data_IF_996380939099
#
_entry.id   IF_996380939099
#
_cell.length_a   1.000
_cell.length_b   1.000
_cell.length_c   1.000
_cell.angle_alpha   90.00
_cell.angle_beta   90.00
_cell.angle_gamma   90.00
#
_symmetry.space_group_name_H-M   'P 1'
#
loop_
_entity.id
_entity.type
_entity.pdbx_description
1 polymer ?
#
# COMPACT_ATOMS: atom_id res chain seq x y z
N UNK A 1 18.18 13.59 -2.60
CA UNK A 1 19.27 13.84 -3.10
C UNK A 1 20.14 15.02 -2.92
N UNK A 2 19.41 16.31 -2.97
CA UNK A 2 20.01 17.30 -2.65
C UNK A 2 20.40 17.93 -1.56
N UNK A 3 19.35 17.74 -0.65
CA UNK A 3 20.01 18.06 1.20
C UNK A 3 21.02 17.01 1.82
N UNK A 4 20.62 16.07 1.03
CA UNK A 4 21.39 15.02 1.45
C UNK A 4 23.26 15.29 1.06
N UNK A 5 23.17 15.92 0.36
CA UNK A 5 24.73 16.05 -0.51
C UNK A 5 25.02 17.41 0.29
N UNK A 6 24.14 18.36 0.76
CA UNK A 6 24.19 19.43 1.47
C UNK A 6 24.62 18.76 3.11
N UNK A 7 23.93 17.94 3.24
CA UNK A 7 24.06 17.97 4.71
C UNK A 7 25.39 16.74 5.02
N UNK A 8 25.62 16.07 4.33
CA UNK A 8 26.91 15.59 4.24
C UNK A 8 27.00 14.00 3.02
N UNK A 9 28.41 14.88 2.33
CA UNK A 9 28.50 14.72 1.02
C UNK A 9 28.84 13.29 0.66
N UNK A 10 29.40 12.38 1.63
CA UNK A 10 29.82 11.16 1.75
C UNK A 10 28.93 10.15 1.28
N UNK A 11 28.02 10.73 2.37
CA UNK A 11 26.42 9.76 3.05
C UNK A 11 25.87 10.17 1.23
N UNK A 12 25.78 10.96 0.76
CA UNK A 12 25.44 11.15 -0.44
C UNK A 12 26.10 10.35 -1.85
N UNK A 13 27.62 10.27 -1.91
CA UNK A 13 27.90 9.48 -2.67
C UNK A 13 27.80 8.76 -2.81
N UNK A 14 27.33 7.55 -1.38
CA UNK A 14 27.45 6.47 -1.01
C UNK A 14 26.27 6.00 -1.34
N UNK A 15 24.78 6.69 -1.34
CA UNK A 15 24.38 6.55 -1.58
C UNK A 15 23.71 6.40 -3.39
N UNK A 16 24.17 7.14 -3.99
CA UNK A 16 24.00 7.53 -5.69
C UNK A 16 24.86 6.26 -5.77
N UNK A 17 25.97 5.83 -5.16
CA UNK A 17 27.11 4.60 -5.85
C UNK A 17 26.08 2.98 -5.17
N UNK A 18 25.37 3.24 -4.51
CA UNK A 18 23.93 2.22 -4.14
C UNK A 18 23.06 2.16 -4.69
N UNK A 19 23.11 1.83 -6.05
CA UNK A 19 21.98 1.52 -7.22
C UNK A 19 20.61 2.54 -6.05
N UNK A 20 19.86 3.18 -6.66
CA UNK A 20 18.47 4.00 -5.70
C UNK A 20 17.67 3.12 -6.17
N UNK A 21 16.98 2.16 -7.15
CA UNK A 21 16.64 1.36 -7.86
C UNK A 21 16.26 -0.13 -6.77
N UNK A 22 17.19 0.12 -6.20
CA UNK A 22 17.71 -1.46 -5.01
C UNK A 22 17.03 -0.69 -3.85
N UNK A 23 17.05 -0.02 -3.28
CA UNK A 23 16.38 0.91 -2.08
C UNK A 23 15.34 1.73 -1.56
N UNK A 24 15.23 2.63 -3.05
CA UNK A 24 13.87 3.61 -3.12
C UNK A 24 12.47 2.90 -3.21
N UNK A 25 11.63 3.52 -2.68
CA UNK A 25 10.46 3.35 -2.31
C UNK A 25 9.48 3.44 -3.86
N UNK A 26 10.08 4.43 -4.51
CA UNK A 26 9.93 5.25 -6.06
C UNK A 26 9.92 4.55 -6.92
N UNK A 27 11.12 3.07 -6.92
CA UNK A 27 11.39 2.42 -7.94
C UNK A 27 10.67 0.67 -7.85
N UNK A 28 10.20 0.82 -6.61
CA UNK A 28 9.62 -0.55 -6.21
C UNK A 28 8.58 -1.02 -7.41
N UNK A 29 8.62 -1.91 -8.25
CA UNK A 29 7.59 -2.20 -8.99
C UNK A 29 6.56 -3.19 -8.61
N UNK A 30 6.78 -3.54 -7.26
CA UNK A 30 5.84 -4.44 -6.62
C UNK A 30 4.91 -3.60 -5.90
N UNK A 31 3.66 -4.03 -5.22
CA UNK A 31 2.78 -3.66 -4.39
C UNK A 31 3.38 -3.61 -3.23
N UNK A 32 3.46 -2.44 -2.53
CA UNK A 32 4.15 -2.35 -0.95
C UNK A 32 3.32 -2.47 0.48
N UNK A 33 1.73 -2.33 -0.26
CA UNK A 33 1.07 -2.53 0.92
C UNK A 33 0.99 -1.81 2.13
N UNK A 34 1.23 -0.43 1.74
CA UNK A 34 1.99 0.45 3.10
C UNK A 34 2.80 0.31 3.94
N UNK A 35 3.76 -0.99 3.44
CA UNK A 35 5.12 -1.72 4.54
C UNK A 35 5.73 -0.82 4.36
N UNK A 36 6.33 -0.25 5.52
CA UNK A 36 7.83 0.72 5.68
C UNK A 36 8.47 0.39 7.08
N UNK A 37 8.39 -0.53 7.14
CA UNK A 37 8.96 -1.36 8.52
C UNK A 37 10.03 -2.50 8.40
N UNK A 38 10.71 -3.09 8.75
CA UNK A 38 10.73 -4.63 8.82
C UNK A 38 9.93 -5.74 9.86
N UNK A 39 9.16 -4.63 10.60
CA UNK A 39 8.12 -5.24 11.42
C UNK A 39 7.36 -6.84 11.04
N UNK A 40 7.44 -7.17 10.09
CA UNK A 40 6.82 -8.34 9.25
C UNK A 40 7.91 -9.63 9.44
N UNK A 41 8.74 -9.16 8.90
CA UNK A 41 10.42 -10.22 9.36
C UNK A 41 10.89 -10.41 10.97
N UNK A 42 10.41 -9.67 11.65
CA UNK A 42 10.50 -9.97 12.79
C UNK A 42 9.54 -10.36 13.73
N UNK A 43 8.43 -10.02 13.22
CA UNK A 43 7.05 -10.88 13.54
C UNK A 43 7.47 -12.27 12.93
N UNK A 44 7.29 -12.83 12.16
CA UNK A 44 7.42 -14.34 10.80
C UNK A 44 9.08 -14.57 12.25
N UNK A 45 9.97 -13.80 12.52
CA UNK A 45 11.03 -14.86 12.82
C UNK A 45 10.42 -15.00 14.63
N UNK A 46 10.08 -14.07 15.32
CA UNK A 46 9.28 -14.15 16.71
C UNK A 46 8.24 -15.44 16.50
N UNK A 47 7.34 -15.74 15.51
CA UNK A 47 6.55 -16.79 15.21
C UNK A 47 7.16 -17.78 15.20
N UNK A 48 8.51 -18.02 14.72
CA UNK A 48 9.28 -19.40 14.08
C UNK A 48 9.94 -19.99 15.43
N UNK A 49 10.36 -18.61 16.03
CA UNK A 49 11.26 -19.00 17.68
C UNK A 49 11.12 -20.43 18.24
N UNK A 50 9.99 -20.91 18.34
CA UNK A 50 10.06 -22.31 18.75
C UNK A 50 10.59 -23.59 17.86
N UNK A 51 10.69 -23.54 16.90
CA UNK A 51 10.55 -24.28 15.82
C UNK A 51 12.03 -24.50 15.29
N UNK A 52 13.21 -22.85 16.24
CA UNK A 52 14.33 -23.16 15.23
C UNK A 52 15.45 -24.58 15.94
N UNK A 53 14.93 -25.33 16.65
CA UNK A 53 15.93 -26.26 17.28
C UNK A 53 14.93 -27.74 16.90
N UNK A 54 14.02 -27.73 15.71
CA UNK A 54 13.05 -28.82 15.34
C UNK A 54 14.43 -29.24 13.50
N UNK A 55 13.95 -30.74 13.42
CA UNK A 55 14.32 -31.31 12.48
C UNK A 55 14.01 -30.68 11.15
N UNK A 56 14.50 -31.15 10.29
CA UNK A 56 14.01 -29.85 8.92
C UNK A 56 12.58 -30.32 8.58
N UNK A 57 12.24 -31.50 8.37
CA UNK A 57 10.78 -32.57 7.87
C UNK A 57 9.96 -31.41 9.07
N UNK A 58 10.23 -31.74 10.40
CA UNK A 58 9.16 -30.76 11.49
C UNK A 58 9.08 -29.65 11.28
N UNK A 59 10.17 -28.45 10.92
CA UNK A 59 10.66 -27.12 10.78
C UNK A 59 9.28 -26.93 9.39
N UNK A 60 9.70 -27.70 8.78
CA UNK A 60 8.74 -27.07 7.64
C UNK A 60 7.24 -27.52 7.76
N UNK A 61 7.15 -28.47 8.15
CA UNK A 61 5.53 -28.79 8.72
C UNK A 61 4.36 -27.93 9.34
N UNK A 62 5.76 -27.60 10.71
CA UNK A 62 4.94 -25.91 11.35
C UNK A 62 5.20 -24.92 10.89
N UNK A 63 6.00 -25.04 9.93
CA UNK A 63 5.85 -23.57 8.86
C UNK A 63 4.64 -23.55 7.82
N UNK A 64 4.25 -24.92 7.43
CA UNK A 64 2.88 -24.90 6.63
C UNK A 64 1.88 -25.01 7.50
N UNK A 65 1.78 -25.57 8.90
CA UNK A 65 0.64 -24.97 9.69
C UNK A 65 0.42 -23.79 9.99
N UNK A 66 1.24 -23.35 10.53
CA UNK A 66 1.30 -21.49 11.05
C UNK A 66 0.89 -20.89 9.89
N UNK A 67 1.36 -21.11 8.32
CA UNK A 67 1.05 -20.22 7.34
C UNK A 67 -0.54 -20.35 6.97
N UNK A 68 -0.46 -21.83 7.19
CA UNK A 68 -2.39 -22.19 6.59
C UNK A 68 -3.15 -21.56 7.92
N UNK A 69 -2.90 -21.57 9.14
CA UNK A 69 -3.64 -20.64 10.03
C UNK A 69 -4.25 -19.51 9.69
N UNK A 70 -3.07 -18.62 9.50
CA UNK A 70 -2.47 -16.87 9.37
C UNK A 70 -3.32 -16.98 7.89
N UNK A 71 -3.32 -17.60 6.86
CA UNK A 71 -3.75 -17.61 5.72
C UNK A 71 -5.50 -17.66 5.74
N UNK A 72 -5.81 -18.16 6.71
CA UNK A 72 -7.71 -18.77 6.80
C UNK A 72 -7.64 -17.60 7.76
N UNK A 73 -7.21 -17.50 9.00
CA UNK A 73 -7.79 -16.14 9.56
C UNK A 73 -7.93 -14.79 8.91
N UNK A 74 -6.72 -14.62 8.46
CA UNK A 74 -7.14 -12.98 7.30
C UNK A 74 -7.97 -13.54 6.49
N UNK A 75 -8.31 -14.66 5.66
CA UNK A 75 -9.47 -14.54 4.89
C UNK A 75 -11.11 -14.45 5.70
N UNK A 76 -11.00 -14.58 6.62
CA UNK A 76 -11.91 -14.96 7.66
C UNK A 76 -12.17 -13.15 8.08
N UNK A 77 -11.35 -12.74 8.46
CA UNK A 77 -10.87 -10.95 9.00
C UNK A 77 -11.19 -10.14 7.69
N UNK A 78 -11.04 -10.85 6.20
CA UNK A 78 -11.37 -9.59 4.97
C UNK A 78 -12.80 -10.37 4.76
N UNK A 79 -13.39 -11.49 5.11
CA UNK A 79 -15.02 -11.40 4.77
C UNK A 79 -15.40 -11.01 5.95
N UNK A 80 -15.54 -10.77 6.94
CA UNK A 80 -16.17 -10.08 8.12
C UNK A 80 -16.14 -8.49 8.10
N UNK A 81 -14.92 -7.73 7.26
CA UNK A 81 -15.13 -6.31 7.01
C UNK A 81 -16.37 -5.75 6.73
N UNK A 82 -17.16 -4.53 7.13
CA UNK A 82 -18.05 -4.12 6.95
C UNK A 82 -18.09 -3.04 5.71
N UNK A 83 -16.70 -2.96 5.72
CA UNK A 83 -16.28 -1.79 4.66
C UNK A 83 -15.28 -2.13 3.33
N UNK A 84 -14.99 -1.68 2.51
CA UNK A 84 -14.52 -1.91 1.02
C UNK A 84 -13.07 -2.25 1.26
N UNK A 85 -12.44 -1.46 2.41
CA UNK A 85 -11.13 -1.41 2.99
C UNK A 85 -10.49 -1.98 4.09
N UNK A 86 -9.08 -2.23 4.31
CA UNK A 86 -8.91 -2.58 5.88
C UNK A 86 -9.40 -1.83 7.07
N UNK A 87 -9.66 -2.30 8.05
CA UNK A 87 -9.76 -0.97 9.19
C UNK A 87 -8.59 0.02 9.30
N UNK A 88 -7.13 -0.01 8.80
CA UNK A 88 -6.35 0.76 8.46
C UNK A 88 -6.51 1.44 7.40
N UNK A 89 -6.72 1.05 6.21
CA UNK A 89 -6.87 1.80 5.07
C UNK A 89 -8.00 3.33 5.58
N UNK A 90 -9.05 2.40 6.17
CA UNK A 90 -10.31 3.29 6.47
C UNK A 90 -10.05 4.43 7.24
N UNK A 91 -8.96 4.31 8.38
CA UNK A 91 -8.39 5.30 9.31
C UNK A 91 -7.28 6.55 8.76
N UNK A 92 -6.95 5.63 7.72
CA UNK A 92 -5.96 6.52 6.44
C UNK A 92 -6.68 7.41 5.91
N UNK A 93 -7.48 7.10 5.33
CA UNK A 93 -8.44 7.98 4.69
C UNK A 93 -9.32 9.38 5.28
N UNK A 94 -10.04 8.69 6.78
CA UNK A 94 -10.38 9.42 7.18
C UNK A 94 -8.96 10.28 7.86
N UNK A 95 -8.60 10.53 8.04
CA UNK A 95 -7.40 11.45 8.40
C UNK A 95 -7.05 12.21 7.79
N UNK A 96 -7.13 11.70 5.93
CA UNK A 96 -6.53 12.40 5.01
C UNK A 96 -7.98 13.26 4.74
N UNK A 97 -9.27 12.71 5.14
CA UNK A 97 -10.35 13.89 4.38
C UNK A 97 -10.48 14.88 5.58
N UNK A 98 -9.96 14.50 6.95
CA UNK A 98 -9.70 15.68 7.44
C UNK A 98 -8.94 16.64 7.25
N UNK A 99 -7.96 16.46 6.51
CA UNK A 99 -6.60 17.87 6.28
C UNK A 99 -7.57 17.91 4.52
N UNK A 100 -7.91 16.99 4.00
CA UNK A 100 -8.14 17.71 2.60
C UNK A 100 -9.78 18.48 2.92
N UNK A 101 -10.00 18.81 3.72
CA UNK A 101 -11.55 19.84 4.06
C UNK A 101 -10.95 21.68 4.25
N UNK A 102 -9.80 21.42 4.46
CA UNK A 102 -8.86 22.69 4.55
C UNK A 102 -8.36 23.53 3.50
N UNK A 103 -8.46 22.47 2.53
CA UNK A 103 -7.88 23.00 1.00
C UNK A 103 -8.84 23.33 0.32
N UNK A 104 -8.35 23.84 -0.71
CA UNK A 104 -9.08 24.67 -1.97
C UNK A 104 -8.72 24.00 -3.72
N UNK A 105 -9.77 23.64 -3.92
CA UNK A 105 -8.99 23.25 -5.28
C UNK A 105 -10.33 23.80 -6.49
N UNK A 106 -9.07 23.82 -7.56
CA UNK A 106 -9.10 24.68 -9.24
C UNK A 106 -8.81 23.39 -9.85
N UNK A 107 -10.00 23.59 -10.70
CA UNK A 107 -9.89 22.48 -12.12
C UNK A 107 -9.19 22.92 -13.06
N UNK A 108 -8.35 22.38 -13.56
CA UNK A 108 -7.35 22.84 -14.77
C UNK A 108 -8.05 22.31 -16.16
N UNK A 109 -7.90 20.91 -15.90
CA UNK A 109 -8.69 20.54 -17.50
C UNK A 109 -9.43 18.76 -16.71
N UNK A 110 -9.82 18.23 -17.41
CA UNK A 110 -10.60 16.83 -17.40
C UNK A 110 -10.33 15.87 -16.09
N UNK A 111 -9.63 15.44 -15.88
CA UNK A 111 -9.36 14.85 -14.05
C UNK A 111 -7.96 15.47 -13.48
N UNK A 112 -7.40 16.65 -14.37
CA UNK A 112 -6.59 17.20 -13.49
C UNK A 112 -6.65 18.77 -12.57
N UNK A 113 -6.22 18.77 -10.99
CA UNK A 113 -7.10 19.68 -10.23
C UNK A 113 -5.62 20.49 -9.81
N UNK A 114 -5.68 21.64 -9.85
CA UNK A 114 -4.93 22.51 -8.90
C UNK A 114 -5.18 22.41 -7.04
N UNK A 115 -4.91 22.42 -6.05
CA UNK A 115 -5.00 22.04 -5.06
C UNK A 115 -3.93 22.93 -4.27
N UNK A 116 -4.39 23.91 -3.72
CA UNK A 116 -3.99 25.13 -2.85
C UNK A 116 -4.11 24.33 -1.12
N UNK A 117 -2.92 24.18 -0.24
CA UNK A 117 -2.72 23.69 1.17
C UNK A 117 -2.05 23.16 1.49
N UNK A 118 -2.48 22.53 2.83
CA UNK A 118 -1.34 21.53 3.61
C UNK A 118 -0.06 22.52 3.51
N UNK A 119 1.04 21.25 3.45
CA UNK A 119 2.91 21.36 3.25
C UNK A 119 3.09 22.26 1.88
N UNK A 120 2.06 22.48 0.64
CA UNK A 120 2.69 23.05 -0.42
C UNK A 120 1.84 22.32 -1.47
N UNK A 121 1.57 23.13 -2.29
CA UNK A 121 0.21 23.53 -3.38
C UNK A 121 0.76 22.31 -4.06
N UNK A 122 -0.24 21.66 -4.82
CA UNK A 122 0.22 20.54 -5.90
C UNK A 122 -0.67 20.77 -6.82
N UNK A 123 -0.40 19.99 -8.34
CA UNK A 123 -1.30 19.31 -8.92
C UNK A 123 -1.69 17.93 -9.20
N UNK A 124 -3.04 17.74 -9.15
CA UNK A 124 -3.42 15.95 -9.09
C UNK A 124 -4.44 16.09 -10.42
N UNK A 125 -3.32 14.72 -11.01
CA UNK A 125 -4.40 13.80 -11.74
C UNK A 125 -5.13 12.65 -11.38
N UNK A 126 -6.48 13.07 -10.94
CA UNK A 126 -6.80 11.48 -10.77
C UNK A 126 -7.12 10.52 -11.68
N UNK A 127 -6.97 10.62 -13.01
CA UNK A 127 -6.84 9.47 -13.67
C UNK A 127 -5.70 8.70 -13.61
N UNK A 128 -4.42 8.96 -13.67
CA UNK A 128 -3.63 8.45 -13.15
C UNK A 128 -2.90 7.95 -11.78
N UNK A 129 -3.57 8.14 -11.17
CA UNK A 129 -3.28 8.18 -9.53
C UNK A 129 -2.24 9.04 -8.84
N UNK A 130 -2.03 10.08 -9.74
CA UNK A 130 -0.57 11.50 -9.27
C UNK A 130 -1.18 12.45 -8.84
N UNK A 131 0.00 12.86 -7.66
CA UNK A 131 0.18 14.08 -7.55
C UNK A 131 1.60 14.67 -7.26
N UNK A 132 1.97 16.01 -7.30
CA UNK A 132 2.88 16.20 -7.36
C UNK A 132 3.91 16.46 -5.92
N UNK A 133 3.05 16.15 -4.87
CA UNK A 133 3.45 15.51 -3.76
C UNK A 133 4.23 14.16 -3.68
N UNK A 134 3.70 13.29 -4.29
CA UNK A 134 4.62 11.95 -4.87
C UNK A 134 3.61 10.90 -4.04
N UNK A 135 3.07 11.09 -2.56
CA UNK A 135 2.78 10.25 -2.29
C UNK A 135 1.20 9.26 -2.72
N UNK A 136 0.57 10.01 -3.42
CA UNK A 136 -0.25 8.89 -4.25
C UNK A 136 -0.14 7.99 -4.95
N UNK A 137 1.26 8.43 -5.85
CA UNK A 137 1.77 7.01 -7.21
C UNK A 137 2.28 5.98 -6.19
N UNK A 138 3.57 6.47 -4.99
CA UNK A 138 3.81 5.69 -4.52
C UNK A 138 3.34 4.77 -3.15
N UNK A 139 2.41 5.28 -2.39
CA UNK A 139 1.46 4.12 -1.74
C UNK A 139 0.06 4.12 -2.33
N UNK A 140 -0.17 4.25 -3.49
CA UNK A 140 -1.31 3.80 -4.11
C UNK A 140 -2.71 4.16 -3.31
N UNK A 141 -2.77 4.75 -2.42
CA UNK A 141 -3.47 5.62 -1.37
C UNK A 141 -3.37 6.82 -1.78
N UNK A 142 -5.14 7.03 -1.98
CA UNK A 142 -5.01 8.89 -2.23
C UNK A 142 -4.41 9.84 -1.03
N UNK A 143 -3.66 10.82 -0.97
CA UNK A 143 -3.15 11.87 -0.66
C UNK A 143 -4.27 12.91 -0.10
N UNK A 144 -4.24 13.86 0.78
CA UNK A 144 -5.26 14.83 1.14
C UNK A 144 -5.49 15.46 -0.35
N UNK A 145 -4.63 16.24 -0.83
CA UNK A 145 -4.48 16.54 -2.06
C UNK A 145 -5.32 15.88 -2.86
N UNK A 146 -5.85 14.32 -3.38
CA UNK A 146 -5.92 13.82 -4.20
C UNK A 146 -7.55 13.43 -3.64
N UNK A 147 -8.03 13.38 -2.47
CA UNK A 147 -9.04 13.25 -1.74
C UNK A 147 -9.98 14.95 -1.84
N UNK A 148 -9.14 15.67 -1.60
CA UNK A 148 -9.93 17.33 -1.81
C UNK A 148 -10.25 17.50 -3.41
N UNK A 149 -9.25 17.24 -4.23
CA UNK A 149 -9.82 17.31 -6.04
C UNK A 149 -11.22 16.25 -6.21
N UNK A 150 -10.83 14.76 -5.40
CA UNK A 150 -12.11 13.91 -5.79
C UNK A 150 -13.34 13.86 -5.11
N UNK A 151 -13.15 14.99 -4.11
CA UNK A 151 -14.20 15.40 -3.25
C UNK A 151 -14.97 16.50 -4.20
N UNK A 152 -14.35 17.37 -4.71
CA UNK A 152 -14.82 18.48 -5.44
C UNK A 152 -15.31 18.28 -6.60
N UNK A 153 -15.43 17.37 -7.02
CA UNK A 153 -16.47 16.44 -8.29
C UNK A 153 -17.60 15.51 -7.87
N UNK A 154 -17.52 15.14 -6.16
CA UNK A 154 -18.58 14.13 -5.71
C UNK A 154 -18.06 12.87 -6.28
N UNK A 155 -16.64 12.70 -6.01
CA UNK A 155 -16.45 11.24 -5.98
C UNK A 155 -16.26 10.69 -4.97
N UNK A 156 -16.52 9.21 -4.84
CA UNK A 156 -16.43 8.59 -3.81
C UNK A 156 -15.14 8.01 -3.25
N UNK A 157 -14.09 8.78 -2.20
CA UNK A 157 -13.20 8.22 -2.11
C UNK A 157 -12.10 7.33 -2.10
N UNK A 158 -13.53 5.88 -1.87
CA UNK A 158 -12.82 4.63 -1.73
C UNK A 158 -12.32 4.25 -3.69
N UNK A 159 -13.33 4.77 -4.70
CA UNK A 159 -12.77 4.83 -5.41
C UNK A 159 -11.10 4.86 -6.13
N UNK A 160 -10.33 6.26 -5.44
CA UNK A 160 -9.44 6.18 -5.59
C UNK A 160 -8.31 5.89 -4.92
N UNK A 161 -8.83 4.97 -4.05
CA UNK A 161 -7.88 4.05 -3.69
C UNK A 161 -7.70 2.72 -4.82
N UNK A 162 -6.50 2.21 -5.02
CA UNK A 162 -5.82 1.29 -5.37
C UNK A 162 -6.95 -0.29 -5.34
N UNK A 163 -7.29 -0.84 -6.17
CA UNK A 163 -7.68 -2.13 -6.27
C UNK A 163 -7.29 -3.60 -5.20
N UNK A 164 -5.88 -3.26 -5.06
CA UNK A 164 -4.99 -4.08 -4.39
C UNK A 164 -5.11 -3.76 -3.07
N UNK A 165 -5.54 -2.77 -2.55
CA UNK A 165 -6.46 -3.00 -0.81
C UNK A 165 -8.02 -3.18 -0.92
N UNK A 166 -8.61 -3.22 -1.98
CA UNK A 166 -9.72 -3.91 -1.26
C UNK A 166 -9.99 -5.13 -0.87
N UNK A 167 -10.65 -5.55 -0.04
CA UNK A 167 -11.25 -7.17 0.43
C UNK A 167 -11.33 -7.80 -0.48
N UNK A 168 -11.95 -7.66 -1.92
CA UNK A 168 -12.08 -8.97 -2.64
C UNK A 168 -11.21 -8.72 -3.62
N UNK A 169 -9.64 -8.03 -3.57
CA UNK A 169 -8.54 -8.51 -4.03
C UNK A 169 -7.81 -9.03 -3.24
N UNK A 170 -7.77 -8.74 -1.80
CA UNK A 170 -6.86 -9.33 -0.69
C UNK A 170 -7.62 -10.67 -0.39
N UNK A 171 -9.06 -10.94 -0.46
CA UNK A 171 -9.57 -12.41 -0.67
C UNK A 171 -9.41 -13.63 -1.51
N UNK A 172 -8.95 -12.51 -3.08
CA UNK A 172 -8.54 -13.44 -4.06
C UNK A 172 -7.33 -14.22 -4.09
N UNK A 173 -6.14 -12.87 -3.78
CA UNK A 173 -5.38 -13.15 -3.64
C UNK A 173 -4.95 -14.42 -2.60
N UNK A 174 -5.25 -14.18 -1.50
CA UNK A 174 -5.04 -15.21 -0.58
C UNK A 174 -5.11 -16.62 -0.91
N UNK A 175 -6.29 -16.74 -1.96
CA UNK A 175 -7.15 -18.36 -2.46
C UNK A 175 -5.83 -18.82 -3.38
N UNK A 176 -5.49 -17.45 -4.07
CA UNK A 176 -4.38 -18.15 -5.13
C UNK A 176 -3.22 -18.55 -4.75
N UNK A 177 -2.64 -18.30 -3.54
CA UNK A 177 -1.52 -18.49 -2.95
C UNK A 177 -1.43 -19.88 -2.00
N UNK A 178 -2.70 -20.21 -1.40
CA UNK A 178 -3.04 -21.34 -0.78
C UNK A 178 -3.04 -22.43 -1.46
N UNK A 179 -4.33 -22.01 -2.70
CA UNK A 179 -4.89 -23.04 -3.51
C UNK A 179 -4.33 -22.83 -4.90
N UNK A 180 -3.08 -22.96 -5.18
CA UNK A 180 -2.54 -22.50 -6.72
C UNK A 180 -3.50 -23.46 -8.01
N UNK A 181 -4.26 -24.74 -7.73
CA UNK A 181 -5.28 -25.38 -8.45
C UNK A 181 -6.61 -24.83 -8.75
N UNK A 182 -6.84 -23.96 -7.25
CA UNK A 182 -8.35 -23.62 -7.63
C UNK A 182 -8.35 -21.93 -8.23
N UNK A 183 -7.21 -21.15 -8.07
CA UNK A 183 -7.24 -20.24 -8.93
C UNK A 183 -7.41 -20.07 -10.35
N UNK A 184 -6.87 -21.64 -11.40
CA UNK A 184 -7.23 -21.45 -12.45
C UNK A 184 -8.87 -21.75 -12.71
N UNK A 185 -9.61 -22.14 -12.38
CA UNK A 185 -11.00 -22.36 -12.15
C UNK A 185 -11.79 -20.86 -11.77
N UNK A 186 -10.91 -19.70 -11.31
CA UNK A 186 -11.89 -18.50 -11.44
C UNK A 186 -11.19 -17.58 -12.52
N UNK A 187 -10.31 -17.47 -12.91
CA UNK A 187 -10.33 -17.47 -14.62
C UNK A 187 -11.08 -18.18 -15.80
N UNK A 188 -11.64 -18.92 -15.73
CA UNK A 188 -12.55 -19.58 -16.60
C UNK A 188 -14.52 -18.79 -16.61
N UNK A 189 -14.65 -18.70 -15.30
CA UNK A 189 -15.90 -17.87 -15.23
C UNK A 189 -16.29 -15.99 -15.09
N UNK A 190 -14.76 -15.48 -15.56
CA UNK A 190 -14.81 -14.08 -15.38
C UNK A 190 -15.22 -13.97 -17.31
#
# INVERSE_FOLDING_TARGET
MAEIRSANPDLATYLENADVSLWSRVYCQGDMYNIKTSNIAESINSALKRARGFSVQFLLEFIREKLGKWFWKRREDALSLPTQHSRGIEYLLAVQLEIADTMTVQPIDGWRFFVKGGKMDCVVDLEHGKCDCGVYAVEKIPCSHAIAAGTSISLHISTLVCPVYSKDYLFVRILREIYPCVGQQVEERT
#
